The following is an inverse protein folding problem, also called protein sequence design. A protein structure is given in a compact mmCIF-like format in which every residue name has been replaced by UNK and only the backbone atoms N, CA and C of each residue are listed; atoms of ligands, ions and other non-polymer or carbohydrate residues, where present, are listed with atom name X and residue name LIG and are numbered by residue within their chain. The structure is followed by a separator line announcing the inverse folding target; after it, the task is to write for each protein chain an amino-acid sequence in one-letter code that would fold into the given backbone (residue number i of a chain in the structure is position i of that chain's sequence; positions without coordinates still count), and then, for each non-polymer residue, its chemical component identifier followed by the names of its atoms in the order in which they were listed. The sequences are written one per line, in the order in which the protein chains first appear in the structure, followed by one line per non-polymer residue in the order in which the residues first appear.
data_IF_240147835175
#
_entry.id   IF_240147835175
#
_cell.length_a   1.000
_cell.length_b   1.000
_cell.length_c   1.000
_cell.angle_alpha   90.00
_cell.angle_beta   90.00
_cell.angle_gamma   90.00
#
_symmetry.space_group_name_H-M   'P 1'
#
loop_
_entity.id
_entity.type
_entity.pdbx_description
1 polymer ?
#
# COMPACT_ATOMS: atom_id res chain seq x y z
N UNK A 1 11.58 -12.69 -20.38
CA UNK A 1 12.44 -11.27 -19.85
C UNK A 1 11.59 -10.19 -19.44
N UNK A 2 11.88 -9.91 -18.73
CA UNK A 2 11.01 -8.65 -17.99
C UNK A 2 11.64 -7.71 -17.50
N UNK A 3 11.39 -6.49 -18.48
CA UNK A 3 11.77 -4.95 -18.52
C UNK A 3 11.12 -3.50 -17.52
N UNK A 4 11.87 -3.16 -17.19
CA UNK A 4 11.13 -2.06 -16.60
C UNK A 4 11.90 -0.79 -17.31
N UNK A 5 10.44 0.08 -17.07
CA UNK A 5 10.66 1.14 -17.69
C UNK A 5 10.66 2.82 -16.96
N UNK A 6 11.48 3.72 -16.96
CA UNK A 6 11.30 4.73 -15.85
C UNK A 6 11.13 6.42 -16.68
N UNK A 7 9.64 6.57 -16.70
CA UNK A 7 9.59 7.63 -17.36
C UNK A 7 8.82 9.09 -16.79
N UNK A 8 8.58 10.50 -17.29
CA UNK A 8 8.06 11.05 -16.40
C UNK A 8 6.76 11.64 -17.48
N UNK A 9 5.65 11.48 -16.85
CA UNK A 9 4.23 11.86 -17.13
C UNK A 9 3.84 13.19 -17.13
N UNK A 10 3.28 13.52 -18.25
CA UNK A 10 2.62 15.06 -18.46
C UNK A 10 1.28 14.59 -18.06
N UNK A 11 1.07 15.86 -17.30
CA UNK A 11 -0.20 15.69 -16.27
C UNK A 11 -0.92 17.06 -16.35
N UNK A 12 -2.41 16.78 -16.53
CA UNK A 12 -3.46 18.16 -16.12
C UNK A 12 -3.68 18.01 -14.58
N UNK A 13 -4.08 19.19 -14.06
CA UNK A 13 -4.23 19.39 -12.99
C UNK A 13 -5.56 18.69 -12.35
N UNK A 14 -6.18 17.56 -13.55
CA UNK A 14 -7.24 16.92 -12.72
C UNK A 14 -6.90 15.45 -12.79
N UNK A 15 -5.49 14.74 -13.50
CA UNK A 15 -4.67 13.79 -13.26
C UNK A 15 -4.12 13.72 -12.05
N UNK A 16 -3.89 15.23 -12.08
CA UNK A 16 -2.85 15.31 -10.97
C UNK A 16 -3.53 14.97 -9.54
N UNK A 17 -4.91 15.62 -9.42
CA UNK A 17 -4.99 15.54 -8.40
C UNK A 17 -6.01 14.32 -8.06
N UNK A 18 -6.39 13.60 -9.40
CA UNK A 18 -6.18 12.12 -9.14
C UNK A 18 -5.28 11.05 -9.14
N UNK A 19 -4.23 11.14 -9.55
CA UNK A 19 -3.15 10.64 -9.14
C UNK A 19 -2.46 10.98 -7.08
N UNK A 20 -2.51 11.76 -6.97
CA UNK A 20 -2.33 12.33 -5.29
C UNK A 20 -3.53 11.59 -4.68
N UNK A 21 -4.86 11.50 -4.88
CA UNK A 21 -5.50 10.64 -4.23
C UNK A 21 -5.57 9.53 -3.92
N UNK A 22 -4.92 8.95 -5.03
CA UNK A 22 -4.07 7.26 -5.16
C UNK A 22 -3.16 7.13 -4.17
N UNK A 23 -1.93 7.86 -4.46
CA UNK A 23 -0.98 7.84 -3.59
C UNK A 23 -1.24 8.42 -2.07
N UNK A 24 -1.89 9.54 -2.14
CA UNK A 24 -2.56 9.36 -0.46
C UNK A 24 -3.31 7.92 0.08
N UNK A 25 -4.22 7.27 -1.00
CA UNK A 25 -4.58 6.13 -0.23
C UNK A 25 -4.02 4.78 0.29
N UNK A 26 -2.89 4.61 -0.90
CA UNK A 26 -1.78 3.81 -0.57
C UNK A 26 -1.17 4.22 0.42
N UNK A 27 -0.66 5.54 0.85
CA UNK A 27 0.37 5.64 2.07
C UNK A 27 -0.54 5.32 3.26
N UNK A 28 -2.14 5.70 3.42
CA UNK A 28 -3.12 5.72 4.51
C UNK A 28 -3.16 4.14 4.88
N UNK A 29 -3.35 3.28 3.55
CA UNK A 29 -3.55 1.94 3.99
C UNK A 29 -1.99 1.19 4.88
N UNK A 30 -1.14 1.83 3.94
CA UNK A 30 0.14 1.16 4.44
C UNK A 30 0.66 1.49 5.91
N UNK A 31 -0.36 3.21 6.40
CA UNK A 31 0.04 3.47 7.96
C UNK A 31 -0.62 2.94 8.56
N UNK A 32 -1.98 2.47 8.39
CA UNK A 32 -3.21 1.50 9.03
C UNK A 32 -2.92 0.42 9.45
N UNK A 33 -2.33 -0.51 8.18
CA UNK A 33 -1.80 -1.67 8.44
C UNK A 33 0.14 -2.03 9.10
N UNK A 34 0.82 -0.71 9.30
CA UNK A 34 1.67 -0.81 10.03
C UNK A 34 1.49 -0.46 11.51
N UNK A 35 0.44 0.59 11.62
CA UNK A 35 -0.14 0.75 13.16
C UNK A 35 -0.48 -0.94 13.49
N UNK A 36 -1.56 -1.56 13.12
CA UNK A 36 -1.75 -2.61 13.60
C UNK A 36 -0.84 -3.77 14.24
N UNK A 37 -0.06 -3.79 13.33
CA UNK A 37 0.62 -5.34 13.36
C UNK A 37 2.08 -4.53 14.08
N UNK A 38 2.17 -3.43 14.29
CA UNK A 38 3.16 -2.72 15.70
C UNK A 38 2.49 -3.24 16.39
N UNK A 39 1.44 -2.94 16.77
CA UNK A 39 0.38 -3.17 18.68
C UNK A 39 0.32 -4.58 18.24
N UNK A 40 0.55 -5.50 17.59
CA UNK A 40 0.27 -6.92 17.76
C UNK A 40 1.71 -7.22 18.30
N UNK A 41 2.73 -6.73 17.44
CA UNK A 41 4.34 -6.91 17.92
C UNK A 41 4.42 -6.73 19.15
N UNK A 42 3.72 -5.43 19.75
CA UNK A 42 4.13 -4.74 20.99
C UNK A 42 3.45 -5.42 22.17
N UNK A 43 2.34 -6.17 22.04
CA UNK A 43 1.26 -6.96 22.75
C UNK A 43 2.10 -8.54 22.28
N UNK A 44 2.66 -8.77 21.83
CA UNK A 44 2.95 -9.99 22.29
C UNK A 44 4.34 -10.60 22.78
N UNK A 45 5.15 -9.09 22.91
CA UNK A 45 6.93 -8.69 23.27
C UNK A 45 6.21 -8.66 25.18
N UNK A 46 4.76 -8.20 25.27
CA UNK A 46 4.70 -7.71 26.91
C UNK A 46 3.58 -8.93 27.15
N UNK A 47 3.32 -9.67 26.74
CA UNK A 47 2.27 -10.68 26.39
C UNK A 47 2.32 -12.17 26.28
N UNK A 48 3.43 -12.49 26.24
CA UNK A 48 4.31 -13.94 25.82
C UNK A 48 3.36 -15.23 26.21
N UNK A 49 2.68 -15.42 26.85
CA UNK A 49 2.05 -16.24 27.10
C UNK A 49 0.50 -16.00 26.49
N UNK A 50 0.10 -15.35 25.76
CA UNK A 50 -1.34 -14.92 25.06
C UNK A 50 -0.78 -14.13 23.59
N UNK A 51 -0.22 -14.96 23.20
CA UNK A 51 0.55 -14.21 21.71
C UNK A 51 -0.84 -14.23 20.75
N UNK A 52 -0.78 -13.10 20.36
CA UNK A 52 -2.04 -13.14 18.43
C UNK A 52 -0.76 -13.53 17.50
N UNK A 53 -1.31 -14.27 16.66
CA UNK A 53 -0.76 -14.50 15.41
C UNK A 53 -0.71 -13.26 14.71
N UNK A 54 0.95 -13.11 13.92
CA UNK A 54 1.19 -12.26 13.22
C UNK A 54 0.77 -12.78 11.79
N UNK A 55 -0.33 -11.15 11.56
CA UNK A 55 -1.00 -11.63 9.87
C UNK A 55 -0.30 -11.79 8.87
N UNK A 56 -0.08 -12.88 8.61
CA UNK A 56 0.72 -13.11 7.02
C UNK A 56 0.19 -12.72 5.83
N UNK A 57 -1.23 -12.08 5.86
CA UNK A 57 -1.90 -12.16 4.55
C UNK A 57 -2.57 -10.72 4.62
N UNK A 58 -1.84 -9.90 4.90
CA UNK A 58 -2.49 -9.00 5.37
C UNK A 58 -2.51 -7.88 3.84
N UNK A 59 -1.99 -7.97 3.06
CA UNK A 59 -2.68 -7.99 1.07
C UNK A 59 -4.13 -8.49 0.78
N UNK A 60 -4.26 -8.89 1.56
CA UNK A 60 -5.90 -10.24 0.82
C UNK A 60 -6.92 -8.74 1.21
N UNK A 61 -8.05 -8.78 0.25
CA UNK A 61 -8.97 -8.00 0.00
C UNK A 61 -9.92 -7.49 1.54
N UNK A 62 -9.78 -9.07 2.01
CA UNK A 62 -10.22 -8.87 3.52
C UNK A 62 -10.13 -8.24 4.36
N UNK A 63 -8.66 -8.25 4.40
CA UNK A 63 -8.13 -7.31 5.62
C UNK A 63 -7.94 -6.02 5.37
N UNK A 64 -8.15 -5.37 3.68
CA UNK A 64 -8.02 -3.66 3.06
C UNK A 64 -9.44 -3.73 3.95
N UNK A 65 -10.90 -4.01 3.94
CA UNK A 65 -12.16 -3.70 4.46
C UNK A 65 -12.09 -3.64 5.58
N UNK A 66 -11.76 -5.09 6.30
CA UNK A 66 -11.82 -5.02 7.98
C UNK A 66 -11.29 -3.66 8.60
N UNK A 67 -9.54 -3.01 7.94
CA UNK A 67 -8.94 -2.20 8.31
C UNK A 67 -9.32 -0.85 8.38
N UNK A 68 -9.87 -0.48 6.95
CA UNK A 68 -10.06 0.79 6.59
C UNK A 68 -11.69 1.41 5.81
N UNK A 69 -11.25 0.06 4.96
CA UNK A 69 -12.77 0.42 3.82
C UNK A 69 -13.90 1.14 4.50
N UNK A 70 -14.70 -0.02 5.29
CA UNK A 70 -15.51 0.01 6.42
C UNK A 70 -15.97 1.48 7.08
N UNK A 71 -14.82 2.08 6.94
CA UNK A 71 -14.67 3.78 7.86
C UNK A 71 -14.24 4.50 7.11
N UNK A 72 -14.11 4.48 6.08
CA UNK A 72 -13.37 5.66 5.13
C UNK A 72 -13.59 5.32 3.57
N UNK A 73 -15.01 5.91 3.22
CA UNK A 73 -15.92 6.19 2.02
C UNK A 73 -14.92 6.21 0.56
N UNK A 74 -14.05 7.13 1.13
CA UNK A 74 -13.18 7.56 -0.43
C UNK A 74 -11.86 6.77 -0.44
N UNK A 75 -11.88 5.84 0.15
CA UNK A 75 -11.37 5.09 -0.47
C UNK A 75 -11.94 3.88 -1.69
N UNK A 76 -13.20 3.89 -1.98
CA UNK A 76 -14.04 3.73 -2.76
C UNK A 76 -13.40 4.29 -4.41
N UNK A 77 -13.34 5.39 -3.90
CA UNK A 77 -13.10 6.65 -5.25
C UNK A 77 -11.58 6.38 -6.00
N UNK A 78 -10.70 5.33 -5.40
CA UNK A 78 -9.67 4.92 -6.12
C UNK A 78 -9.82 3.78 -6.42
N UNK A 79 -9.12 3.27 -7.33
CA UNK A 79 -8.63 1.70 -7.59
C UNK A 79 -8.61 1.24 -6.54
N UNK A 80 -8.89 -0.07 -6.30
CA UNK A 80 -8.16 -0.96 -5.25
C UNK A 80 -6.96 -1.48 -5.32
N UNK A 81 -6.99 -1.69 -6.35
CA UNK A 81 -4.80 -1.68 -6.43
C UNK A 81 -4.04 -1.18 -5.87
N UNK A 82 -4.34 0.30 -5.88
CA UNK A 82 -3.37 1.03 -4.83
C UNK A 82 -3.55 0.73 -3.68
N UNK A 83 -4.45 0.98 -2.66
CA UNK A 83 -4.10 0.31 -1.54
C UNK A 83 -3.84 -1.34 -0.94
N UNK A 84 -4.37 -2.20 -1.77
CA UNK A 84 -3.82 -3.32 -1.65
C UNK A 84 -2.21 -4.15 -1.94
N UNK A 85 -1.83 -3.19 -2.97
CA UNK A 85 -0.62 -2.82 -3.73
C UNK A 85 0.41 -2.54 -2.29
N UNK A 86 0.45 -1.42 -1.37
CA UNK A 86 0.68 -1.12 -0.20
C UNK A 86 0.41 -1.81 0.70
N UNK A 87 -0.62 -2.20 1.04
CA UNK A 87 -0.61 -3.93 1.89
C UNK A 87 0.21 -5.02 1.70
N UNK A 88 0.79 -5.33 0.51
CA UNK A 88 1.51 -6.48 0.00
C UNK A 88 2.86 -5.85 -0.13
N UNK A 89 3.20 -4.78 -0.14
CA UNK A 89 4.62 -4.18 0.04
C UNK A 89 4.81 -4.16 1.63
N UNK A 90 3.89 -3.65 2.51
CA UNK A 90 4.40 -3.50 4.45
C UNK A 90 4.45 -5.23 4.52
N UNK A 91 3.46 -6.26 3.86
CA UNK A 91 3.81 -7.36 4.45
C UNK A 91 5.14 -8.18 3.99
N UNK A 92 5.48 -7.36 2.34
CA UNK A 92 7.46 -8.17 2.17
C UNK A 92 8.24 -7.16 3.25
N UNK A 93 8.00 -5.95 3.44
CA UNK A 93 8.92 -5.19 4.40
C UNK A 93 8.78 -6.23 5.80
N UNK A 94 7.55 -6.63 6.24
CA UNK A 94 7.94 -7.47 7.24
C UNK A 94 8.83 -8.71 7.70
N UNK A 95 8.53 -9.38 6.47
CA UNK A 95 9.08 -10.69 5.90
C UNK A 95 10.77 -10.36 5.91
N UNK A 96 11.23 -9.15 5.05
CA UNK A 96 12.61 -9.09 4.94
C UNK A 96 13.29 -8.67 6.46
N UNK A 97 12.41 -7.87 7.86
CA UNK A 97 12.59 -7.34 8.81
C UNK A 97 12.93 -8.83 9.43
N UNK A 98 11.68 -9.91 9.64
CA UNK A 98 11.73 -11.35 10.26
C UNK A 98 13.11 -12.13 9.78
N UNK A 99 13.59 -12.16 8.38
CA UNK A 99 14.57 -12.18 7.89
C UNK A 99 16.17 -11.76 8.49
N UNK A 100 15.90 -10.54 8.87
CA UNK A 100 17.18 -9.76 9.60
C UNK A 100 17.61 -9.39 8.02
N UNK A 101 16.98 -9.08 6.94
CA UNK A 101 17.67 -8.38 5.79
C UNK A 101 17.29 -7.13 5.83
N UNK A 102 16.42 -6.42 6.62
CA UNK A 102 16.20 -5.11 6.57
C UNK A 102 15.51 -5.02 7.68
N UNK A 103 15.68 -3.25 8.04
CA UNK A 103 14.92 -2.93 9.34
C UNK A 103 12.95 -2.78 9.29
N UNK A 104 12.66 -2.43 10.49
CA UNK A 104 11.62 -2.47 10.22
C UNK A 104 10.89 -1.60 9.76
N UNK A 105 9.60 -1.41 9.15
CA UNK A 105 8.85 -0.55 8.23
C UNK A 105 9.03 0.88 8.71
N UNK A 106 8.74 1.75 7.90
CA UNK A 106 8.29 2.93 8.97
C UNK A 106 7.11 3.20 8.48
N UNK A 107 6.67 4.60 8.87
CA UNK A 107 5.19 4.99 8.76
C UNK A 107 5.81 5.76 7.50
N UNK A 108 5.12 6.48 6.57
CA UNK A 108 4.85 6.93 5.76
C UNK A 108 4.38 8.42 5.44
N UNK A 109 4.87 9.66 5.18
CA UNK A 109 4.46 10.58 5.23
C UNK A 109 4.45 11.64 3.63
N UNK A 110 3.65 12.56 3.82
CA UNK A 110 3.20 13.09 3.01
C UNK A 110 4.01 13.53 2.14
N UNK A 111 4.06 13.44 0.88
CA UNK A 111 5.29 14.47 -0.19
C UNK A 111 6.98 13.78 0.30
N UNK A 112 7.11 12.83 0.70
CA UNK A 112 8.17 11.85 0.32
C UNK A 112 7.49 10.95 0.13
N UNK A 113 8.67 10.70 -1.38
CA UNK A 113 8.12 9.20 -2.60
C UNK A 113 6.56 9.07 -2.40
N UNK A 114 5.85 9.88 -2.86
CA UNK A 114 4.70 9.46 -3.00
C UNK A 114 4.32 8.68 -4.16
N UNK A 115 3.70 7.38 -3.71
CA UNK A 115 3.54 6.33 -4.81
C UNK A 115 2.89 5.66 -4.58
N UNK A 116 2.16 4.56 -5.74
CA UNK A 116 1.18 3.85 -5.54
C UNK A 116 1.10 2.75 -6.70
N UNK A 117 1.29 1.26 -6.71
CA UNK A 117 1.08 0.49 -8.03
C UNK A 117 -0.31 -0.29 -8.43
N UNK A 118 -0.68 -0.15 -9.88
CA UNK A 118 -2.06 -0.70 -10.26
C UNK A 118 -1.28 -1.88 -11.14
N UNK A 119 -2.04 -2.78 -11.26
CA UNK A 119 -2.10 -3.63 -12.58
C UNK A 119 -3.02 -3.79 -13.20
N UNK A 120 -3.58 -4.64 -14.16
CA UNK A 120 -4.22 -5.19 -14.73
C UNK A 120 -4.36 -4.54 -16.08
N UNK A 121 -5.32 -4.14 -16.64
CA UNK A 121 -5.95 -3.33 -17.91
C UNK A 121 -4.91 -1.83 -17.85
N UNK A 122 -3.47 -1.49 -18.21
CA UNK A 122 -2.91 -0.49 -18.76
C UNK A 122 -2.56 -0.57 -20.35
N UNK A 123 -2.87 0.32 -20.85
CA UNK A 123 -2.80 0.38 -22.44
C UNK A 123 -1.83 1.43 -22.35
N UNK A 124 -0.72 0.82 -23.77
CA UNK A 124 0.10 1.97 -24.44
C UNK A 124 -0.20 2.11 -25.40
N UNK A 125 -0.68 3.44 -25.96
CA UNK A 125 -0.52 3.54 -27.54
C UNK A 125 -0.56 5.72 -27.76
N UNK A 126 -0.35 5.43 -29.23
CA UNK A 126 0.16 7.23 -29.57
C UNK A 126 0.88 8.07 -27.83
N UNK A 127 1.64 7.58 -27.99
CA UNK A 127 2.43 8.34 -26.89
C UNK A 127 1.86 8.58 -25.46
N UNK A 128 0.74 8.04 -25.12
CA UNK A 128 -0.33 7.72 -23.70
C UNK A 128 -0.28 6.57 -23.34
N UNK A 129 -0.37 6.65 -21.75
CA UNK A 129 -0.68 5.17 -21.07
C UNK A 129 -1.90 5.94 -20.72
N UNK A 130 -3.28 4.52 -20.16
CA UNK A 130 -3.58 4.44 -19.89
C UNK A 130 -3.94 3.16 -19.00
N UNK A 131 -4.54 3.91 -17.72
CA UNK A 131 -4.25 3.04 -16.31
C UNK A 131 -5.46 3.08 -16.10
N UNK A 132 -6.32 1.86 -15.08
CA UNK A 132 -7.21 1.52 -14.59
C UNK A 132 -7.47 2.57 -13.01
N UNK A 133 -7.43 4.07 -13.49
CA UNK A 133 -7.86 5.11 -11.90
C UNK A 133 -9.51 5.38 -12.08
#
# INVERSE_FOLDING_TARGET
LLLGFKTELKLNNQQRSLLAQHAGTARHAWNCGLALTKQILDHNQANPDEKIKFPTAIDRPEWLVALVKSEHDWYYQVSKCAPQWALRALSDAWKRCFKKIAKPPNFKKKGKQDSFTLDGSIKIAHQKIKVPV
#
